data_IF_900930649274
#
_entry.id   IF_900930649274
#
_cell.length_a   1.000
_cell.length_b   1.000
_cell.length_c   1.000
_cell.angle_alpha   90.00
_cell.angle_beta   90.00
_cell.angle_gamma   90.00
#
_symmetry.space_group_name_H-M   'P 1'
#
loop_
_entity.id
_entity.type
_entity.pdbx_description
1 polymer ?
#
# COMPACT_ATOMS: atom_id res chain seq x y z
N UNK A 1 -11.84 3.78 12.08
CA UNK A 1 -10.37 3.93 12.01
C UNK A 1 -9.97 3.77 10.28
N UNK A 2 -9.00 4.36 9.69
CA UNK A 2 -8.43 4.07 8.47
C UNK A 2 -7.04 3.75 8.32
N UNK A 3 -6.53 1.98 7.83
CA UNK A 3 -5.33 1.85 7.47
C UNK A 3 -4.78 2.37 6.16
N UNK A 4 -3.98 3.18 5.70
CA UNK A 4 -3.14 3.41 4.81
C UNK A 4 -2.06 2.75 4.50
N UNK A 5 -1.52 2.01 3.38
CA UNK A 5 -0.20 1.49 2.65
C UNK A 5 0.23 2.40 1.63
N UNK A 6 1.62 3.14 1.90
CA UNK A 6 2.18 3.46 0.95
C UNK A 6 3.10 2.52 0.82
N UNK A 7 3.52 2.47 -0.70
CA UNK A 7 4.92 1.99 -1.53
C UNK A 7 5.77 3.15 -2.13
N UNK A 8 7.15 2.99 -1.92
CA UNK A 8 7.82 3.12 -3.02
C UNK A 8 8.25 2.37 -4.06
N UNK A 9 7.84 2.43 -5.67
CA UNK A 9 8.88 1.90 -6.60
C UNK A 9 9.00 2.48 -7.67
N UNK A 10 9.77 1.90 -8.30
CA UNK A 10 10.55 2.55 -9.77
C UNK A 10 10.09 1.50 -11.11
N UNK A 11 9.74 2.19 -12.27
CA UNK A 11 9.73 2.06 -13.47
C UNK A 11 11.24 1.75 -14.26
N UNK A 12 12.26 1.36 -13.36
CA UNK A 12 13.80 1.01 -14.20
C UNK A 12 13.83 -0.43 -13.85
N UNK A 13 13.65 -1.13 -14.95
CA UNK A 13 14.50 -2.39 -15.15
C UNK A 13 15.97 -2.96 -15.36
N UNK A 14 15.82 -3.68 -14.82
CA UNK A 14 17.87 -4.15 -15.08
C UNK A 14 17.56 -5.88 -15.30
N UNK A 15 18.81 -6.47 -16.33
CA UNK A 15 19.01 -7.55 -16.34
C UNK A 15 19.06 -8.33 -14.99
N UNK A 16 19.08 -7.89 -13.81
CA UNK A 16 19.15 -8.11 -12.20
C UNK A 16 17.96 -7.83 -11.37
N UNK A 17 17.25 -6.78 -11.85
CA UNK A 17 16.86 -6.68 -10.74
C UNK A 17 15.12 -6.75 -11.43
N UNK A 18 14.28 -7.65 -11.18
CA UNK A 18 12.76 -7.27 -11.54
C UNK A 18 12.30 -6.14 -10.52
N UNK A 19 11.09 -4.81 -10.96
CA UNK A 19 10.31 -4.14 -10.48
C UNK A 19 8.60 -4.66 -10.49
N UNK A 20 8.81 -5.54 -11.56
CA UNK A 20 7.03 -6.59 -11.18
C UNK A 20 6.68 -6.24 -9.66
N UNK A 21 6.33 -5.43 -9.08
CA UNK A 21 5.59 -5.65 -7.10
C UNK A 21 3.92 -6.15 -7.54
N UNK A 22 4.02 -7.74 -6.89
CA UNK A 22 2.80 -8.07 -6.87
C UNK A 22 2.67 -8.36 -5.52
N UNK A 23 1.34 -8.07 -5.17
CA UNK A 23 1.06 -8.50 -3.49
C UNK A 23 -0.61 -8.22 -3.50
N UNK A 24 -1.27 -9.01 -2.44
CA UNK A 24 -2.09 -9.68 -1.82
C UNK A 24 -2.25 -8.74 -0.36
N UNK A 25 -3.15 -7.77 -0.21
CA UNK A 25 -3.66 -6.98 0.83
C UNK A 25 -4.57 -7.66 1.89
N UNK A 26 -4.80 -7.82 3.13
CA UNK A 26 -5.66 -8.34 4.01
C UNK A 26 -5.56 -8.09 5.31
N UNK A 27 -7.14 -7.15 5.50
CA UNK A 27 -7.42 -6.90 7.40
C UNK A 27 -7.74 -8.05 8.01
N UNK A 28 -7.59 -8.28 9.42
CA UNK A 28 -8.14 -8.99 10.04
C UNK A 28 -8.45 -10.40 9.68
N UNK A 29 -7.50 -11.52 8.62
CA UNK A 29 -8.21 -12.57 7.64
C UNK A 29 -9.67 -11.99 6.67
N UNK A 30 -9.75 -10.94 6.78
CA UNK A 30 -10.72 -10.70 5.43
C UNK A 30 -10.26 -10.89 3.74
N UNK A 31 -11.26 -10.65 3.19
CA UNK A 31 -10.49 -11.26 1.66
C UNK A 31 -9.52 -10.61 1.13
N UNK A 32 -8.57 -11.05 0.45
CA UNK A 32 -7.79 -10.24 0.29
C UNK A 32 -7.81 -9.50 -1.44
N UNK A 33 -7.04 -8.19 -1.09
CA UNK A 33 -7.16 -7.06 -2.23
C UNK A 33 -6.06 -7.49 -2.82
N UNK A 34 -5.92 -7.85 -4.52
CA UNK A 34 -4.70 -7.87 -5.08
C UNK A 34 -3.98 -6.30 -5.37
N UNK A 35 -2.91 -6.47 -5.52
CA UNK A 35 -2.00 -5.03 -6.30
C UNK A 35 -1.20 -5.83 -6.63
N UNK A 36 -1.07 -4.96 -8.41
CA UNK A 36 0.25 -5.71 -9.43
C UNK A 36 0.73 -3.80 -9.76
N UNK A 37 1.99 -4.29 -9.67
CA UNK A 37 2.50 -2.88 -10.39
C UNK A 37 3.63 -3.39 -11.59
N UNK A 38 2.91 -3.07 -12.77
CA UNK A 38 4.22 -3.56 -14.18
C UNK A 38 4.94 -2.49 -14.22
N UNK A 39 5.87 -2.51 -14.49
CA UNK A 39 6.88 -0.96 -14.50
C UNK A 39 6.79 -0.28 -15.91
N UNK A 40 7.15 1.09 -15.91
CA UNK A 40 6.58 1.50 -17.14
C UNK A 40 8.09 1.62 -17.66
N UNK A 41 8.82 0.38 -18.75
CA UNK A 41 10.77 0.55 -19.38
C UNK A 41 10.55 2.13 -19.91
N UNK A 42 9.65 3.06 -20.54
CA UNK A 42 9.59 3.88 -20.77
C UNK A 42 10.33 5.18 -20.28
N UNK A 43 10.12 4.74 -19.29
CA UNK A 43 10.43 5.59 -17.94
C UNK A 43 12.09 5.30 -16.43
N UNK A 44 12.37 6.09 -15.95
CA UNK A 44 13.26 5.47 -14.96
C UNK A 44 12.47 6.32 -13.66
N UNK A 45 11.51 7.24 -13.87
CA UNK A 45 10.61 7.85 -12.91
C UNK A 45 10.88 7.03 -11.75
N UNK A 46 10.61 7.36 -10.14
CA UNK A 46 10.70 6.63 -9.28
C UNK A 46 9.39 7.42 -8.77
N UNK A 47 8.13 6.69 -8.80
CA UNK A 47 7.03 6.57 -7.46
C UNK A 47 7.09 6.23 -6.31
N UNK A 48 6.30 7.75 -5.11
CA UNK A 48 7.00 8.17 -4.41
C UNK A 48 5.35 8.13 -3.56
N UNK A 49 5.11 7.28 -2.02
CA UNK A 49 3.97 7.83 -1.79
C UNK A 49 2.75 7.16 -2.41
N UNK A 50 2.90 6.27 -3.23
CA UNK A 50 1.80 5.78 -3.90
C UNK A 50 0.62 5.25 -3.18
N UNK A 51 -0.27 5.38 -2.74
CA UNK A 51 -1.59 4.67 -2.33
C UNK A 51 -1.62 3.14 -2.72
N UNK A 52 -1.42 2.29 -2.65
CA UNK A 52 -1.58 0.89 -3.02
C UNK A 52 -2.73 -0.13 -2.15
N UNK A 53 -2.83 0.34 -0.55
CA UNK A 53 -4.04 -0.25 0.17
C UNK A 53 -4.66 0.78 0.81
N UNK A 54 -6.02 0.74 0.59
CA UNK A 54 -7.01 1.94 1.79
C UNK A 54 -7.86 0.90 2.42
N UNK A 55 -8.13 0.93 3.60
CA UNK A 55 -9.14 0.25 4.35
C UNK A 55 -9.73 1.10 5.21
N UNK A 56 -10.96 1.49 5.63
CA UNK A 56 -11.57 2.48 6.03
C UNK A 56 -12.70 1.52 7.29
N UNK A 57 -13.47 2.26 7.87
CA UNK A 57 -14.50 1.90 8.77
C UNK A 57 -13.73 0.72 9.45
N UNK A 58 -12.48 0.24 9.90
CA UNK A 58 -12.01 -0.22 11.38
C UNK A 58 -12.83 0.17 12.27
N UNK A 59 -12.81 -0.72 13.40
CA UNK A 59 -13.40 -0.60 14.68
C UNK A 59 -11.82 0.25 15.51
N UNK A 60 -12.45 0.58 16.45
CA UNK A 60 -10.72 1.04 17.16
C UNK A 60 -10.41 -0.73 18.18
N UNK A 61 -9.42 -0.76 18.31
CA UNK A 61 -8.67 -1.90 18.52
C UNK A 61 -7.75 -2.00 17.73
N UNK A 62 -6.57 -3.16 18.23
CA UNK A 62 -6.18 -4.16 17.30
C UNK A 62 -5.71 -4.40 15.88
N UNK A 63 -5.31 -4.02 14.88
CA UNK A 63 -5.94 -4.85 13.27
C UNK A 63 -4.42 -5.36 13.00
N UNK A 64 -4.76 -6.59 12.25
CA UNK A 64 -3.77 -7.28 11.37
C UNK A 64 -3.29 -6.65 10.07
N UNK A 65 -2.85 -5.94 9.53
CA UNK A 65 -2.46 -5.93 7.66
C UNK A 65 -1.47 -7.27 7.72
N UNK A 66 -2.59 -8.82 7.03
CA UNK A 66 -1.59 -9.36 6.11
C UNK A 66 -0.91 -9.04 4.73
N UNK A 67 0.40 -8.84 4.70
CA UNK A 67 1.11 -9.02 3.23
C UNK A 67 1.55 -10.09 2.61
N UNK A 68 0.97 -10.53 1.41
CA UNK A 68 1.47 -12.02 1.05
C UNK A 68 1.70 -11.26 -0.71
N UNK A 69 3.04 -12.01 -1.43
CA UNK A 69 3.37 -11.86 -2.69
C UNK A 69 2.88 -13.40 -2.82
N UNK A 70 2.59 -13.87 -4.00
CA UNK A 70 2.10 -14.72 -4.94
C UNK A 70 2.38 -14.92 -6.31
N UNK A 71 3.79 -15.96 -6.72
CA UNK A 71 3.78 -16.45 -8.17
C UNK A 71 4.79 -17.35 -8.53
N UNK A 72 5.49 -17.53 -9.58
CA UNK A 72 6.61 -18.06 -9.79
C UNK A 72 7.83 -17.33 -10.30
N UNK A 73 7.83 -15.81 -10.69
CA UNK A 73 8.53 -15.10 -10.94
C UNK A 73 8.92 -14.49 -9.49
N UNK A 74 10.54 -14.31 -9.66
CA UNK A 74 10.62 -12.98 -8.29
C UNK A 74 10.30 -11.68 -8.28
N UNK A 75 9.35 -11.51 -7.13
CA UNK A 75 8.89 -10.56 -7.03
C UNK A 75 9.33 -9.44 -6.06
N UNK A 76 9.56 -8.14 -6.24
CA UNK A 76 10.20 -6.91 -5.14
C UNK A 76 8.96 -6.53 -4.49
N UNK A 77 9.38 -6.18 -3.52
CA UNK A 77 8.09 -5.23 -3.25
C UNK A 77 8.66 -4.20 -1.50
N UNK A 78 9.02 -3.14 -1.99
CA UNK A 78 9.43 -1.94 -0.96
C UNK A 78 8.45 -1.01 -0.62
N UNK A 79 7.67 -1.08 1.55
CA UNK A 79 7.25 -0.56 1.56
C UNK A 79 7.96 0.75 2.49
N UNK A 80 7.11 1.60 2.13
CA UNK A 80 7.66 3.11 2.59
C UNK A 80 7.12 3.33 4.18
N UNK A 81 5.35 3.79 4.10
CA UNK A 81 5.00 3.87 5.20
C UNK A 81 4.03 2.91 5.63
N UNK A 82 3.69 2.58 6.11
CA UNK A 82 1.93 1.87 7.20
C UNK A 82 1.26 3.22 8.19
N UNK A 83 0.24 3.74 8.05
CA UNK A 83 -0.24 4.67 8.85
C UNK A 83 -1.97 4.19 9.38
N UNK A 84 -2.14 4.07 10.21
CA UNK A 84 -3.39 4.24 10.88
C UNK A 84 -4.06 5.91 11.29
N UNK A 85 -4.74 6.29 11.11
CA UNK A 85 -5.68 7.24 11.47
C UNK A 85 -7.06 7.08 11.39
N UNK A 86 -7.72 7.98 12.74
CA UNK A 86 -8.89 7.96 12.76
C UNK A 86 -9.71 9.52 11.65
N UNK A 87 -10.73 9.43 11.34
CA UNK A 87 -11.19 10.02 10.81
C UNK A 87 -11.92 11.18 11.69
N UNK A 88 -11.13 12.93 11.90
CA UNK A 88 -11.33 13.79 12.27
C UNK A 88 -12.75 14.60 11.70
N UNK A 89 -14.13 14.17 12.24
CA UNK A 89 -15.09 15.15 11.71
C UNK A 89 -14.91 16.47 12.20
N UNK A 90 -14.58 17.81 10.99
CA UNK A 90 -13.99 19.08 11.38
C UNK A 90 -14.30 19.39 12.34
N UNK A 91 -13.19 19.91 12.95
CA UNK A 91 -13.31 20.92 14.27
C UNK A 91 -14.75 22.19 13.62
N UNK A 92 -15.96 22.25 14.30
CA UNK A 92 -16.29 23.10 14.68
C UNK A 92 -15.79 24.10 15.90
N UNK A 93 -14.90 25.36 15.12
CA UNK A 93 -14.69 25.96 16.41
C UNK A 93 -15.98 27.31 16.83
N UNK A 94 -16.18 26.87 18.01
CA UNK A 94 -16.88 27.81 18.67
C UNK A 94 -16.19 28.92 19.44
N UNK A 95 -16.94 29.71 18.27
CA UNK A 95 -16.43 31.20 18.38
C UNK A 95 -17.40 31.85 19.57
N UNK A 96 -16.89 31.91 20.76
CA UNK A 96 -17.11 32.77 21.92
C UNK A 96 -17.31 34.03 21.61
#
# INVERSE_FOLDING_TARGET
LVLRLQIIYSDYQSSTITTVTRANFSVDGGSPVPFLHIPNLSTTALQYNSLVFLQTNLSNGDHRLDITTTGSTNIYVNFDTVFMREWQTAFTAVTV
#
